data_IF_650379846219
#
_entry.id   IF_650379846219
#
_cell.length_a   1.000
_cell.length_b   1.000
_cell.length_c   1.000
_cell.angle_alpha   90.00
_cell.angle_beta   90.00
_cell.angle_gamma   90.00
#
_symmetry.space_group_name_H-M   'P 1'
#
loop_
_entity.id
_entity.type
_entity.pdbx_description
1 polymer ?
#
# COMPACT_ATOMS: atom_id res chain seq x y z
N UNK A 1 -11.08 -24.64 1.25
CA UNK A 1 -11.71 -23.75 0.58
C UNK A 1 -12.37 -22.79 2.12
N UNK A 2 -12.15 -21.76 2.41
CA UNK A 2 -12.49 -22.10 3.83
C UNK A 2 -14.21 -21.66 3.61
N UNK A 3 -14.96 -22.20 4.26
CA UNK A 3 -16.83 -21.36 3.59
C UNK A 3 -17.11 -20.32 4.30
N UNK A 4 -16.27 -19.86 5.32
CA UNK A 4 -16.23 -18.52 5.81
C UNK A 4 -16.40 -17.55 4.86
N UNK A 5 -15.36 -17.50 3.58
CA UNK A 5 -14.99 -16.64 2.91
C UNK A 5 -16.14 -16.55 2.10
N UNK A 6 -16.83 -17.53 1.57
CA UNK A 6 -18.37 -17.17 0.35
C UNK A 6 -19.43 -17.09 1.10
N UNK A 7 -19.65 -17.07 2.80
CA UNK A 7 -20.67 -16.25 3.33
C UNK A 7 -20.29 -14.52 2.94
N UNK A 8 -19.11 -14.34 3.36
CA UNK A 8 -18.47 -13.14 3.58
C UNK A 8 -18.73 -12.06 2.30
N UNK A 9 -18.63 -12.92 1.41
CA UNK A 9 -18.63 -12.39 -0.20
C UNK A 9 -19.94 -12.07 -0.51
N UNK A 10 -20.80 -12.81 -0.39
CA UNK A 10 -22.46 -12.76 -0.74
C UNK A 10 -23.28 -11.76 0.07
N UNK A 11 -23.25 -12.38 1.67
CA UNK A 11 -23.13 -10.69 2.37
C UNK A 11 -22.84 -9.55 1.87
N UNK A 12 -21.72 -9.09 1.31
CA UNK A 12 -21.07 -8.02 0.63
C UNK A 12 -21.90 -7.88 -0.27
N UNK A 13 -22.09 -8.53 -1.39
CA UNK A 13 -22.61 -8.37 -2.66
C UNK A 13 -24.23 -7.92 -2.06
N UNK A 14 -24.73 -8.58 -1.21
CA UNK A 14 -26.24 -7.89 -0.95
C UNK A 14 -26.28 -6.93 -0.47
N UNK A 15 -25.60 -5.91 0.40
CA UNK A 15 -25.33 -4.91 1.19
C UNK A 15 -25.44 -3.97 0.04
N UNK A 16 -23.95 -4.73 -1.14
CA UNK A 16 -23.60 -3.72 -2.38
C UNK A 16 -25.29 -3.15 -3.09
N UNK A 17 -26.31 -4.08 -3.00
CA UNK A 17 -26.85 -4.22 -4.30
C UNK A 17 -28.45 -3.57 -3.69
N UNK A 18 -28.09 -3.41 -1.88
CA UNK A 18 -29.21 -2.77 -1.79
C UNK A 18 -28.91 -0.84 -1.92
N UNK A 19 -27.84 -0.67 -1.63
CA UNK A 19 -27.20 0.79 -2.23
C UNK A 19 -27.57 1.44 -3.70
N UNK A 20 -27.10 -0.01 -4.70
CA UNK A 20 -27.05 0.53 -5.87
C UNK A 20 -27.76 -0.43 -6.91
N UNK A 21 -28.29 -1.23 -6.45
CA UNK A 21 -29.31 -2.10 -7.52
C UNK A 21 -28.81 -3.31 -7.54
N UNK A 22 -28.87 -3.85 -8.79
CA UNK A 22 -28.24 -5.12 -9.26
C UNK A 22 -26.84 -5.33 -9.60
N UNK A 23 -26.41 -6.00 -9.00
CA UNK A 23 -24.79 -6.24 -9.08
C UNK A 23 -24.43 -7.49 -9.86
N UNK A 24 -23.79 -7.54 -10.85
CA UNK A 24 -23.47 -8.69 -11.45
C UNK A 24 -22.00 -9.45 -10.48
N UNK A 25 -22.35 -10.45 -9.61
CA UNK A 25 -21.66 -10.97 -8.80
C UNK A 25 -20.51 -11.48 -9.38
N UNK A 26 -20.41 -11.49 -10.72
CA UNK A 26 -19.14 -12.25 -11.46
C UNK A 26 -18.02 -11.46 -10.97
N UNK A 27 -18.48 -10.16 -11.20
CA UNK A 27 -17.38 -8.88 -11.72
C UNK A 27 -16.94 -8.52 -10.08
N UNK A 28 -17.23 -8.92 -9.17
CA UNK A 28 -16.35 -8.51 -7.93
C UNK A 28 -15.24 -9.39 -7.85
N UNK A 29 -14.09 -8.50 -7.30
CA UNK A 29 -12.79 -9.46 -6.89
C UNK A 29 -12.11 -8.67 -5.93
N UNK A 30 -11.28 -10.22 -5.60
CA UNK A 30 -10.83 -9.67 -4.44
C UNK A 30 -9.36 -9.44 -4.50
N UNK A 31 -8.74 -7.68 -3.67
CA UNK A 31 -8.02 -6.99 -4.39
C UNK A 31 -6.80 -7.50 -3.24
N UNK A 32 -7.36 -7.83 -2.20
CA UNK A 32 -6.11 -8.35 -1.14
C UNK A 32 -6.93 -7.46 0.15
N UNK A 33 -6.02 -7.07 0.91
CA UNK A 33 -6.34 -7.21 2.61
C UNK A 33 -5.47 -5.66 3.65
N UNK A 34 -6.25 -5.13 3.88
CA UNK A 34 -5.88 -3.91 4.56
C UNK A 34 -5.89 -4.04 6.01
N UNK A 35 -4.51 -3.98 6.77
CA UNK A 35 -4.41 -4.11 8.41
C UNK A 35 -4.30 -2.82 8.66
N UNK A 36 -5.57 -2.51 9.96
CA UNK A 36 -5.02 -0.71 10.60
C UNK A 36 -5.07 -1.12 11.87
N UNK A 37 -4.02 -1.31 12.35
CA UNK A 37 -3.46 -1.49 13.59
C UNK A 37 -3.47 0.07 14.46
N UNK A 38 -4.58 0.22 15.46
CA UNK A 38 -4.72 1.30 16.62
C UNK A 38 -3.83 0.56 17.86
N UNK A 39 -3.87 1.59 18.92
CA UNK A 39 -3.01 1.12 20.14
C UNK A 39 -3.40 0.15 20.70
N UNK A 40 -4.83 -0.37 21.00
CA UNK A 40 -5.02 -1.96 21.28
C UNK A 40 -5.95 -2.37 20.47
N UNK A 41 -6.64 -1.90 19.04
CA UNK A 41 -7.65 -2.84 18.11
C UNK A 41 -6.60 -2.96 16.83
N UNK A 42 -6.86 -4.29 16.19
CA UNK A 42 -6.19 -5.01 15.19
C UNK A 42 -7.43 -4.79 14.27
N UNK A 43 -7.98 -4.06 13.26
CA UNK A 43 -8.68 -4.40 12.42
C UNK A 43 -8.43 -4.99 11.19
N UNK A 44 -8.88 -5.73 10.58
CA UNK A 44 -8.24 -6.58 9.50
C UNK A 44 -9.38 -6.36 8.25
N UNK A 45 -9.29 -5.20 7.40
CA UNK A 45 -10.65 -5.51 5.95
C UNK A 45 -9.85 -6.40 4.84
N UNK A 46 -10.87 -6.91 4.47
CA UNK A 46 -10.99 -7.43 3.17
C UNK A 46 -10.99 -6.74 1.92
N UNK A 47 -10.24 -6.24 0.91
CA UNK A 47 -10.57 -5.18 -0.35
C UNK A 47 -11.08 -6.05 -1.59
N UNK A 48 -12.15 -5.68 -1.44
CA UNK A 48 -12.76 -6.48 -3.19
C UNK A 48 -13.00 -5.01 -3.97
N UNK A 49 -12.91 -5.17 -5.42
CA UNK A 49 -13.40 -4.11 -6.19
C UNK A 49 -14.33 -4.47 -7.27
N UNK A 50 -15.19 -3.69 -7.58
CA UNK A 50 -16.12 -3.74 -8.49
C UNK A 50 -16.42 -2.61 -9.66
N UNK A 51 -15.98 -2.66 -10.84
CA UNK A 51 -16.10 -1.83 -11.41
C UNK A 51 -17.87 -1.97 -12.59
N UNK A 52 -18.20 -1.22 -13.04
CA UNK A 52 -19.79 -0.83 -13.33
C UNK A 52 -19.50 -0.64 -14.86
N UNK A 53 -19.05 -1.66 -15.34
CA UNK A 53 -18.63 -0.77 -16.81
C UNK A 53 -19.90 -1.69 -17.80
N UNK A 54 -20.80 -0.02 -18.70
CA UNK A 54 -21.64 -0.70 -19.48
C UNK A 54 -23.02 -0.82 -19.01
N UNK A 55 -23.27 -0.89 -17.36
CA UNK A 55 -24.62 -0.81 -16.79
C UNK A 55 -25.19 0.70 -16.43
N UNK A 56 -26.34 0.91 -16.81
CA UNK A 56 -26.67 1.96 -16.37
C UNK A 56 -26.44 2.97 -14.91
N UNK A 57 -26.38 4.25 -15.19
CA UNK A 57 -26.18 4.74 -14.23
C UNK A 57 -27.04 4.82 -13.06
N UNK A 58 -26.14 4.42 -12.06
CA UNK A 58 -27.37 3.96 -10.86
C UNK A 58 -27.61 5.38 -10.54
N UNK A 59 -28.80 5.69 -10.56
CA UNK A 59 -30.04 6.81 -10.61
C UNK A 59 -30.35 6.93 -9.28
N UNK A 60 -30.32 5.93 -8.68
CA UNK A 60 -31.02 6.23 -7.19
C UNK A 60 -30.57 5.24 -5.85
N UNK A 61 -29.69 6.26 -5.17
CA UNK A 61 -29.09 6.99 -3.96
C UNK A 61 -29.44 6.53 -2.77
N UNK A 62 -29.69 6.00 -1.64
CA UNK A 62 -30.17 5.71 -0.55
C UNK A 62 -29.60 7.13 0.35
N UNK A 63 -30.37 7.67 1.40
CA UNK A 63 -29.80 8.28 1.99
C UNK A 63 -29.08 7.94 2.95
N UNK A 64 -27.84 8.75 2.75
CA UNK A 64 -26.08 8.82 3.44
C UNK A 64 -25.49 7.79 2.21
N UNK A 65 -25.79 7.41 1.33
CA UNK A 65 -24.75 6.95 0.39
C UNK A 65 -24.83 8.01 -0.88
N UNK A 66 -23.28 8.28 -1.42
CA UNK A 66 -23.53 9.18 -2.80
C UNK A 66 -21.89 8.45 -3.55
N UNK A 67 -22.40 8.89 -4.96
CA UNK A 67 -21.64 9.02 -5.45
C UNK A 67 -20.26 9.73 -5.85
N UNK A 68 -19.09 9.59 -5.64
CA UNK A 68 -17.89 10.48 -5.58
C UNK A 68 -16.91 10.01 -6.97
N UNK A 69 -16.24 10.93 -7.25
CA UNK A 69 -15.11 10.99 -8.15
C UNK A 69 -13.83 10.76 -7.04
N UNK A 70 -12.78 10.19 -7.93
CA UNK A 70 -11.39 9.91 -7.51
C UNK A 70 -10.98 10.78 -6.72
N UNK A 71 -11.08 12.02 -6.74
CA UNK A 71 -10.35 13.27 -6.70
C UNK A 71 -11.07 13.59 -5.09
N UNK A 72 -12.62 13.70 -5.13
CA UNK A 72 -13.34 13.78 -3.99
C UNK A 72 -12.87 12.98 -2.93
N UNK A 73 -13.07 11.81 -2.96
CA UNK A 73 -12.64 10.55 -2.09
C UNK A 73 -11.33 10.73 -1.39
N UNK A 74 -10.36 11.63 -2.28
CA UNK A 74 -8.81 11.98 -1.74
C UNK A 74 -9.10 13.12 -0.68
N UNK A 75 -9.81 14.11 -1.26
CA UNK A 75 -10.07 15.48 0.11
C UNK A 75 -11.32 14.92 0.83
N UNK A 76 -12.27 13.78 0.51
CA UNK A 76 -12.97 13.85 1.89
C UNK A 76 -12.23 13.21 3.02
N UNK A 77 -13.26 13.66 4.20
CA UNK A 77 -13.12 12.81 5.86
C UNK A 77 -12.79 11.71 6.42
N UNK A 78 -12.58 10.99 5.02
CA UNK A 78 -12.36 9.58 5.38
C UNK A 78 -11.31 9.02 6.28
N UNK A 79 -11.54 7.72 7.26
CA UNK A 79 -10.43 6.92 8.13
C UNK A 79 -9.27 6.86 7.09
N UNK A 80 -7.91 6.75 7.65
CA UNK A 80 -6.61 6.52 7.44
C UNK A 80 -6.71 5.32 6.66
N UNK A 81 -7.40 3.68 7.03
CA UNK A 81 -7.58 2.95 7.35
C UNK A 81 -8.79 2.84 5.50
N UNK A 82 -9.66 3.18 5.26
CA UNK A 82 -10.10 3.78 4.35
C UNK A 82 -9.37 4.01 2.60
N UNK A 83 -8.48 5.26 3.09
CA UNK A 83 -7.44 5.64 2.03
C UNK A 83 -6.69 4.37 1.89
N UNK A 84 -6.08 3.79 2.75
CA UNK A 84 -4.77 2.49 2.42
C UNK A 84 -5.90 1.51 1.58
N UNK A 85 -7.46 1.36 1.86
CA UNK A 85 -8.43 0.40 1.10
C UNK A 85 -8.23 0.93 -0.75
N UNK A 86 -8.56 2.32 -0.92
CA UNK A 86 -8.60 2.87 -1.77
C UNK A 86 -7.66 2.82 -2.74
N UNK A 87 -6.04 2.81 -1.56
CA UNK A 87 -5.10 2.99 -2.81
C UNK A 87 -4.74 1.62 -3.25
N UNK A 88 -5.30 0.23 -2.49
CA UNK A 88 -4.95 -1.00 -2.82
C UNK A 88 -5.68 -1.33 -4.06
N UNK A 89 -7.37 -0.32 -4.35
CA UNK A 89 -8.11 -0.46 -5.68
C UNK A 89 -6.74 -0.30 -6.65
N UNK A 90 -6.38 1.54 -6.65
CA UNK A 90 -6.33 1.96 -7.70
C UNK A 90 -4.42 1.28 -8.14
N UNK A 91 -4.28 0.36 -7.40
CA UNK A 91 -2.54 0.12 -7.93
C UNK A 91 -2.35 -1.32 -8.27
N UNK A 92 -4.05 -1.57 -8.71
CA UNK A 92 -4.75 -2.62 -9.17
C UNK A 92 -5.42 -2.22 -10.85
N UNK A 93 -5.45 -0.67 -10.94
CA UNK A 93 -5.87 -0.51 -12.22
C UNK A 93 -4.57 0.33 -13.09
N UNK A 94 -4.38 -0.24 -13.63
CA UNK A 94 -2.81 -0.03 -14.43
C UNK A 94 -3.02 1.88 -15.07
N UNK A 95 -3.75 2.37 -15.26
CA UNK A 95 -4.42 3.55 -15.96
C UNK A 95 -4.28 4.98 -15.34
N UNK A 96 -3.82 5.05 -14.20
CA UNK A 96 -3.90 5.85 -13.01
C UNK A 96 -3.37 6.31 -11.97
N UNK A 97 -2.69 6.78 -11.41
CA UNK A 97 -1.64 7.29 -10.32
C UNK A 97 -0.42 6.26 -10.37
N UNK A 98 0.69 6.48 -10.67
CA UNK A 98 1.85 6.33 -10.13
C UNK A 98 2.64 6.88 -8.84
N UNK A 99 1.32 6.87 -7.66
CA UNK A 99 2.08 7.05 -6.35
C UNK A 99 3.38 5.42 -6.53
N UNK A 100 4.03 5.96 -7.24
CA UNK A 100 5.64 5.00 -6.28
C UNK A 100 6.11 6.20 -5.47
N UNK A 101 5.21 6.18 -4.09
CA UNK A 101 6.10 6.48 -3.01
C UNK A 101 6.03 5.34 -1.82
N UNK A 102 6.61 4.16 -2.89
CA UNK A 102 8.27 3.67 -2.16
C UNK A 102 9.13 4.34 -2.73
N UNK A 103 9.73 4.63 -1.05
CA UNK A 103 10.54 5.65 -0.95
C UNK A 103 11.42 4.52 -1.82
N UNK A 104 12.14 4.36 -2.73
CA UNK A 104 13.38 4.36 -3.44
C UNK A 104 13.68 5.17 -2.36
N UNK A 105 14.67 4.20 -1.27
CA UNK A 105 16.08 4.87 -0.97
C UNK A 105 16.72 5.02 -2.30
N UNK A 106 17.10 5.93 -3.22
CA UNK A 106 18.01 6.35 -4.01
C UNK A 106 19.03 6.35 -2.96
N UNK A 107 20.40 5.57 -3.22
CA UNK A 107 21.62 6.01 -2.65
C UNK A 107 21.28 7.51 -2.92
N UNK A 108 21.76 8.39 -2.63
CA UNK A 108 22.04 10.00 -2.75
C UNK A 108 23.63 9.65 -2.88
N UNK A 109 24.26 9.05 -4.25
CA UNK A 109 25.50 9.55 -4.87
C UNK A 109 25.29 10.89 -5.20
N UNK A 110 25.40 11.81 -3.95
CA UNK A 110 25.95 12.87 -3.86
C UNK A 110 26.90 13.16 -2.64
N UNK A 111 28.46 12.60 -3.26
CA UNK A 111 29.40 12.52 -2.13
C UNK A 111 29.55 13.79 -1.75
N UNK A 112 28.63 14.51 -0.54
CA UNK A 112 29.30 15.57 -0.05
C UNK A 112 29.75 15.01 1.75
N UNK A 113 31.03 15.41 1.51
CA UNK A 113 31.98 15.25 2.17
C UNK A 113 31.25 15.17 3.82
N UNK A 114 31.70 13.91 4.80
CA UNK A 114 31.41 14.50 5.76
C UNK A 114 32.01 15.49 6.54
N UNK A 115 31.05 16.60 7.99
CA UNK A 115 31.91 17.81 8.36
C UNK A 115 32.84 17.00 9.36
N UNK A 116 34.59 17.44 9.31
CA UNK A 116 35.03 17.06 10.97
C UNK A 116 33.57 16.29 11.73
N UNK A 117 33.75 15.06 12.14
CA UNK A 117 33.11 14.67 13.47
C UNK A 117 31.74 14.43 13.04
N UNK A 118 30.85 13.90 12.39
CA UNK A 118 30.11 13.07 11.47
C UNK A 118 30.41 11.45 10.83
N UNK A 119 30.35 10.26 11.77
CA UNK A 119 30.46 9.16 11.53
C UNK A 119 29.35 8.93 10.56
N UNK A 120 29.26 7.86 9.32
CA UNK A 120 28.24 7.62 8.62
C UNK A 120 27.92 6.26 9.25
N UNK A 121 26.52 6.23 9.24
CA UNK A 121 26.03 4.98 9.87
C UNK A 121 26.55 3.46 9.65
N UNK A 122 26.83 3.30 8.37
CA UNK A 122 27.40 2.29 7.50
C UNK A 122 28.51 1.69 8.24
N UNK A 123 29.25 2.95 8.94
CA UNK A 123 30.67 2.34 9.64
C UNK A 123 30.40 1.37 11.03
N UNK A 124 29.25 1.27 11.49
CA UNK A 124 28.96 0.25 12.49
C UNK A 124 28.57 -1.11 12.06
N UNK A 125 28.47 -1.22 10.79
CA UNK A 125 28.02 -2.92 10.42
C UNK A 125 29.29 -3.17 9.62
N UNK A 126 30.70 -2.31 9.76
CA UNK A 126 31.48 -3.05 8.80
C UNK A 126 32.32 -4.25 10.09
N UNK A 127 32.44 -5.56 9.53
CA UNK A 127 33.46 -6.44 10.30
C UNK A 127 34.49 -5.78 10.96
N UNK A 128 35.18 -5.75 11.72
CA UNK A 128 36.90 -5.44 12.20
C UNK A 128 37.66 -6.45 12.22
N UNK A 129 37.91 -6.58 10.65
CA UNK A 129 39.24 -7.48 10.76
C UNK A 129 40.58 -6.74 11.25
N UNK A 130 40.86 -7.35 12.16
CA UNK A 130 42.19 -6.47 12.69
C UNK A 130 43.26 -7.07 11.53
N UNK A 131 44.19 -6.11 10.65
CA UNK A 131 45.43 -6.01 9.76
C UNK A 131 46.44 -5.33 10.78
N UNK A 132 46.91 -6.66 11.20
CA UNK A 132 48.23 -5.94 11.97
C UNK A 132 49.62 -7.57 11.69
N UNK A 133 49.75 -7.03 9.99
CA UNK A 133 51.13 -7.77 9.99
C UNK A 133 52.10 -6.54 8.91
N UNK A 134 53.17 -6.37 9.80
CA UNK A 134 53.99 -4.98 8.79
C UNK A 134 54.78 -6.28 7.98
N UNK A 135 54.59 -6.32 6.98
CA UNK A 135 55.62 -7.35 6.29
C UNK A 135 56.52 -6.31 5.11
N UNK A 136 57.96 -6.65 5.22
CA UNK A 136 58.88 -6.36 4.90
C UNK A 136 59.91 -5.17 4.74
N UNK A 137 61.38 -5.67 5.14
CA UNK A 137 62.34 -5.56 4.27
C UNK A 137 63.14 -6.28 4.66
N UNK A 138 63.94 -6.67 3.10
CA UNK A 138 64.94 -7.65 2.96
C UNK A 138 65.84 -6.37 1.83
N UNK A 139 67.05 -5.75 2.37
CA UNK A 139 67.62 -5.15 1.21
C UNK A 139 69.11 -5.65 1.33
N UNK A 140 69.83 -5.81 -0.16
CA UNK A 140 70.95 -6.64 -0.06
C UNK A 140 71.51 -5.72 -0.25
N UNK A 141 73.03 -5.79 0.47
CA UNK A 141 74.67 -5.29 -0.51
C UNK A 141 75.30 -6.30 0.33
#
# INVERSE_FOLDING_TARGET
>A
MEPSGQCQRKALLQELQSWVGPLPATRLCHLGQVVHSFSHIKLTYQVYGLALTGQAPVTITPPGVRWLTREEFRTAAVSTAMKKVFRVYEGQHPGTYKSSKRSQVSPLSSRKKPSPGQQVLDSFFRPNIPTDAPGLTSVAQ
#
